data_IF_780871806578
#
_entry.id   IF_780871806578
#
_cell.length_a   1.000
_cell.length_b   1.000
_cell.length_c   1.000
_cell.angle_alpha   90.00
_cell.angle_beta   90.00
_cell.angle_gamma   90.00
#
_symmetry.space_group_name_H-M   'P 1'
#
loop_
_entity.id
_entity.type
_entity.pdbx_description
1 polymer ?
#
# COMPACT_ATOMS: atom_id res chain seq x y z
N UNK A 1 -9.02 13.96 68.26
CA UNK A 1 -9.45 14.51 67.07
C UNK A 1 -8.71 13.08 66.15
N UNK A 2 -9.52 12.66 65.45
CA UNK A 2 -8.87 11.48 64.18
C UNK A 2 -9.37 11.99 62.96
N UNK A 3 -8.05 12.29 62.21
CA UNK A 3 -8.49 13.08 60.92
C UNK A 3 -8.71 11.55 59.83
N UNK A 4 -10.16 11.18 58.97
CA UNK A 4 -10.39 10.64 57.98
C UNK A 4 -9.47 11.17 56.63
N UNK A 5 -9.07 10.61 56.07
CA UNK A 5 -8.33 11.08 55.02
C UNK A 5 -9.02 10.14 53.93
N UNK A 6 -9.95 11.07 53.23
CA UNK A 6 -10.67 10.11 52.18
C UNK A 6 -9.82 10.33 50.45
N UNK A 7 -9.63 8.88 50.39
CA UNK A 7 -9.27 9.00 48.80
C UNK A 7 -10.01 8.82 47.81
N UNK A 8 -10.18 9.44 46.99
CA UNK A 8 -10.87 9.82 45.61
C UNK A 8 -10.39 9.02 44.85
N UNK A 9 -10.86 7.86 44.17
CA UNK A 9 -10.04 7.13 43.19
C UNK A 9 -10.72 7.39 42.07
N UNK A 10 -10.12 8.28 41.08
CA UNK A 10 -10.36 8.54 39.66
C UNK A 10 -10.41 7.37 39.53
N UNK A 11 -11.40 6.59 38.72
CA UNK A 11 -11.47 5.77 37.49
C UNK A 11 -11.19 6.22 36.22
N UNK A 12 -10.24 5.68 35.29
CA UNK A 12 -10.03 6.03 34.45
C UNK A 12 -11.26 5.04 33.74
N UNK A 13 -11.95 5.21 33.51
CA UNK A 13 -12.85 4.71 31.86
C UNK A 13 -12.15 4.58 31.04
N UNK A 14 -11.23 3.29 30.87
CA UNK A 14 -10.88 2.82 29.57
C UNK A 14 -11.38 2.71 28.95
N UNK A 15 -11.70 3.37 27.83
CA UNK A 15 -12.70 3.23 26.46
C UNK A 15 -12.41 1.71 25.93
N UNK A 16 -13.34 0.93 25.67
CA UNK A 16 -13.24 -0.06 25.17
C UNK A 16 -13.50 0.00 23.49
N UNK A 17 -12.63 -0.67 23.18
CA UNK A 17 -12.03 -0.76 21.93
C UNK A 17 -13.39 -0.58 20.83
N UNK A 18 -12.92 -0.18 19.59
CA UNK A 18 -14.55 0.27 19.11
C UNK A 18 -14.76 -1.25 18.47
N UNK A 19 -15.65 -1.72 17.92
CA UNK A 19 -16.32 -2.91 17.63
C UNK A 19 -15.80 -3.19 16.79
N UNK A 20 -15.25 -4.40 15.79
CA UNK A 20 -14.96 -4.96 15.05
C UNK A 20 -16.33 -4.44 13.45
N UNK A 21 -15.62 -3.99 13.04
CA UNK A 21 -16.08 -3.61 11.36
C UNK A 21 -16.51 -4.88 10.96
N UNK A 22 -17.70 -5.52 10.58
CA UNK A 22 -18.03 -6.78 10.06
C UNK A 22 -18.01 -6.77 8.77
N UNK A 23 -16.91 -7.76 8.22
CA UNK A 23 -16.55 -7.58 6.47
C UNK A 23 -16.62 -9.10 6.48
N UNK A 24 -16.75 -9.21 5.38
CA UNK A 24 -16.32 -10.26 4.62
C UNK A 24 -14.91 -10.56 3.92
N UNK A 25 -14.06 -11.39 3.85
CA UNK A 25 -12.95 -11.52 2.96
C UNK A 25 -12.53 -12.81 2.74
N UNK A 26 -12.90 -13.25 1.24
CA UNK A 26 -13.01 -14.19 0.66
C UNK A 26 -11.86 -14.50 -0.78
N UNK A 27 -11.08 -15.51 -0.75
CA UNK A 27 -10.43 -15.81 -1.85
C UNK A 27 -11.03 -16.53 -2.74
N UNK A 28 -11.19 -16.39 -3.99
CA UNK A 28 -11.73 -17.17 -5.14
C UNK A 28 -10.87 -17.36 -6.09
N UNK A 29 -11.15 -18.32 -7.11
CA UNK A 29 -10.61 -18.36 -8.34
C UNK A 29 -11.58 -18.47 -9.71
N UNK A 30 -10.56 -18.45 -10.33
CA UNK A 30 -11.55 -18.41 -11.84
C UNK A 30 -11.86 -20.24 -12.29
N UNK A 31 -11.49 -21.35 -12.13
CA UNK A 31 -11.74 -22.45 -11.86
C UNK A 31 -13.19 -22.54 -10.73
N UNK A 32 -13.38 -21.63 -9.95
CA UNK A 32 -14.72 -21.89 -9.06
C UNK A 32 -15.68 -21.39 -9.89
N UNK A 33 -17.11 -21.76 -9.00
CA UNK A 33 -18.27 -21.07 -9.47
C UNK A 33 -18.72 -19.98 -8.98
N UNK A 34 -19.02 -18.90 -9.90
CA UNK A 34 -19.83 -17.95 -9.39
C UNK A 34 -19.84 -17.55 -7.75
N UNK A 35 -19.46 -16.74 -7.30
CA UNK A 35 -19.91 -16.35 -5.40
C UNK A 35 -20.28 -15.43 -5.53
N UNK A 36 -21.46 -15.44 -4.63
CA UNK A 36 -22.04 -14.46 -3.65
C UNK A 36 -21.44 -14.28 -2.42
N UNK A 37 -21.20 -12.66 -2.30
CA UNK A 37 -21.10 -12.13 -0.53
C UNK A 37 -22.13 -11.08 -0.13
N UNK A 38 -22.31 -11.02 0.44
CA UNK A 38 -23.30 -9.78 1.29
C UNK A 38 -23.24 -9.55 2.37
N UNK A 39 -23.66 -8.11 2.48
CA UNK A 39 -23.47 -7.18 3.83
C UNK A 39 -24.74 -6.26 3.97
N UNK A 40 -25.04 -5.78 5.00
CA UNK A 40 -25.75 -4.94 5.14
C UNK A 40 -27.21 -4.42 3.96
N UNK A 41 -27.60 -5.59 3.15
CA UNK A 41 -28.34 -4.97 2.25
C UNK A 41 -27.49 -5.21 0.58
N UNK A 42 -26.23 -4.80 0.81
CA UNK A 42 -25.26 -4.99 -0.56
C UNK A 42 -25.06 -6.43 -0.75
N UNK A 43 -24.76 -6.59 -2.08
CA UNK A 43 -23.84 -7.42 -2.59
C UNK A 43 -23.16 -7.79 -3.90
N UNK A 44 -21.64 -8.54 -3.28
CA UNK A 44 -21.12 -8.44 -4.30
C UNK A 44 -20.82 -10.08 -4.99
N UNK A 45 -21.28 -10.14 -6.61
CA UNK A 45 -20.78 -11.93 -6.89
C UNK A 45 -19.71 -12.08 -8.02
N UNK A 46 -18.78 -12.26 -7.67
CA UNK A 46 -17.61 -12.64 -8.86
C UNK A 46 -17.84 -13.81 -9.28
N UNK A 47 -17.59 -13.77 -10.83
CA UNK A 47 -17.59 -14.86 -11.93
C UNK A 47 -16.09 -14.31 -12.25
N UNK A 48 -16.06 -15.76 -13.37
CA UNK A 48 -14.47 -15.59 -14.35
C UNK A 48 -15.90 -15.02 -15.95
N UNK A 49 -14.84 -14.52 -16.72
CA UNK A 49 -14.73 -14.30 -17.50
C UNK A 49 -14.28 -14.85 -18.49
N UNK A 50 -14.31 -15.08 -19.80
CA UNK A 50 -12.66 -14.94 -20.78
C UNK A 50 -11.73 -14.12 -20.79
N UNK A 51 -10.93 -14.20 -20.78
CA UNK A 51 -9.67 -13.07 -21.12
C UNK A 51 -9.60 -11.71 -22.59
N UNK A 52 -10.07 -10.88 -21.95
CA UNK A 52 -10.57 -9.94 -23.36
C UNK A 52 -8.78 -9.34 -23.84
N UNK A 53 -8.80 -10.10 -25.42
CA UNK A 53 -7.51 -9.71 -25.82
C UNK A 53 -7.04 -8.07 -26.32
N UNK A 54 -8.21 -7.32 -26.29
CA UNK A 54 -8.19 -5.93 -26.40
C UNK A 54 -7.58 -5.11 -25.08
N UNK A 55 -7.95 -5.73 -23.87
CA UNK A 55 -7.27 -4.90 -22.99
C UNK A 55 -6.31 -5.88 -22.06
N UNK A 56 -5.87 -7.26 -22.31
CA UNK A 56 -4.93 -7.54 -22.07
C UNK A 56 -4.14 -8.50 -22.90
N UNK A 57 -2.75 -8.98 -22.86
CA UNK A 57 -2.08 -9.62 -23.50
C UNK A 57 -2.33 -10.86 -23.32
N UNK A 58 -3.35 -11.85 -24.15
CA UNK A 58 -3.69 -12.69 -23.93
C UNK A 58 -4.26 -13.65 -25.14
N UNK A 59 -4.39 -14.58 -25.19
CA UNK A 59 -4.86 -15.67 -26.68
C UNK A 59 -5.44 -16.91 -26.02
N UNK A 60 -6.45 -17.38 -26.88
CA UNK A 60 -7.74 -18.42 -26.25
C UNK A 60 -6.67 -19.23 -25.60
N UNK A 61 -5.75 -19.44 -26.08
CA UNK A 61 -4.87 -20.69 -25.91
C UNK A 61 -3.99 -20.74 -24.49
N UNK A 62 -4.25 -19.31 -23.98
CA UNK A 62 -3.52 -19.35 -22.28
C UNK A 62 -4.69 -19.55 -21.45
N UNK A 63 -6.05 -20.04 -22.14
CA UNK A 63 -6.57 -20.52 -21.07
C UNK A 63 -6.95 -19.56 -19.60
N UNK A 64 -6.72 -18.18 -19.80
CA UNK A 64 -6.94 -17.22 -18.90
C UNK A 64 -8.46 -16.61 -18.85
N UNK A 65 -8.65 -16.29 -17.43
CA UNK A 65 -9.53 -15.62 -17.48
C UNK A 65 -9.50 -14.25 -16.28
N UNK A 66 -10.34 -13.28 -16.36
CA UNK A 66 -10.85 -12.24 -15.69
C UNK A 66 -11.71 -12.30 -14.33
N UNK A 67 -11.63 -12.25 -13.19
CA UNK A 67 -12.57 -12.02 -12.39
C UNK A 67 -13.22 -10.72 -12.52
N UNK A 68 -14.83 -10.42 -12.44
CA UNK A 68 -15.30 -9.73 -12.67
C UNK A 68 -16.52 -9.62 -11.90
N UNK A 69 -16.51 -8.82 -10.80
CA UNK A 69 -17.33 -8.45 -9.56
C UNK A 69 -18.80 -7.67 -9.86
N UNK A 70 -20.55 -7.90 -9.80
CA UNK A 70 -20.68 -6.93 -9.73
C UNK A 70 -21.04 -7.26 -8.21
N UNK A 71 -21.38 -5.54 -8.18
CA UNK A 71 -21.70 -4.84 -7.37
C UNK A 71 -23.35 -4.32 -7.13
N UNK A 72 -24.41 -4.98 -6.24
CA UNK A 72 -25.58 -4.28 -6.09
C UNK A 72 -25.63 -3.83 -4.63
N UNK A 73 -26.22 -2.47 -4.56
CA UNK A 73 -26.34 -1.40 -3.27
C UNK A 73 -27.93 -1.29 -3.33
N UNK A 74 -28.77 -1.54 -2.27
CA UNK A 74 -30.02 -1.00 -2.08
C UNK A 74 -30.26 0.75 -2.80
N UNK A 75 -31.64 0.79 -4.04
CA UNK A 75 -31.86 2.15 -4.40
C UNK A 75 -30.73 2.42 -5.31
N UNK A 76 -29.64 1.49 -5.35
CA UNK A 76 -28.10 2.41 -6.74
C UNK A 76 -28.17 1.22 -7.50
N UNK A 77 -27.96 1.56 -9.09
CA UNK A 77 -27.62 0.98 -10.12
C UNK A 77 -26.76 0.24 -9.44
N UNK A 78 -27.05 -1.36 -10.39
CA UNK A 78 -25.31 -2.32 -10.59
C UNK A 78 -24.40 -1.84 -10.96
N UNK A 79 -23.08 -1.62 -10.51
CA UNK A 79 -22.21 -1.74 -11.07
C UNK A 79 -21.13 -2.79 -11.06
N UNK A 80 -19.80 -2.71 -11.80
CA UNK A 80 -18.83 -3.42 -12.06
C UNK A 80 -17.29 -3.45 -11.99
N UNK A 81 -17.02 -4.54 -11.15
CA UNK A 81 -15.39 -4.03 -11.10
C UNK A 81 -14.39 -5.39 -11.85
N UNK A 82 -13.73 -4.88 -12.88
CA UNK A 82 -12.73 -5.88 -13.53
C UNK A 82 -11.97 -5.57 -13.04
N UNK A 83 -11.24 -6.91 -12.92
CA UNK A 83 -9.81 -6.98 -12.39
C UNK A 83 -9.05 -7.86 -13.51
N UNK A 84 -7.64 -7.92 -13.07
CA UNK A 84 -6.61 -8.47 -14.24
C UNK A 84 -7.18 -9.66 -14.49
N UNK A 85 -6.37 -10.35 -15.80
CA UNK A 85 -6.72 -11.14 -16.28
C UNK A 85 -5.38 -11.89 -15.77
N UNK A 86 -5.80 -13.23 -15.31
CA UNK A 86 -4.73 -14.69 -15.37
C UNK A 86 -4.90 -15.75 -15.51
N UNK A 87 -4.06 -17.00 -15.13
CA UNK A 87 -4.55 -18.37 -15.13
C UNK A 87 -5.63 -18.63 -14.14
N UNK A 88 -6.78 -19.57 -14.57
CA UNK A 88 -8.23 -19.54 -13.43
C UNK A 88 -7.47 -20.43 -12.25
N UNK A 89 -6.63 -21.22 -12.26
CA UNK A 89 -6.39 -21.41 -10.86
C UNK A 89 -5.67 -20.36 -9.52
N UNK A 90 -5.40 -19.02 -10.19
CA UNK A 90 -4.60 -18.01 -9.51
C UNK A 90 -5.95 -17.28 -8.66
N UNK A 91 -5.21 -16.99 -7.29
CA UNK A 91 -6.11 -16.60 -6.14
C UNK A 91 -6.50 -15.40 -6.62
N UNK A 92 -8.09 -14.81 -6.92
CA UNK A 92 -8.36 -13.52 -6.09
C UNK A 92 -8.99 -12.82 -5.21
N UNK A 93 -9.03 -11.92 -4.32
CA UNK A 93 -10.01 -11.79 -3.55
C UNK A 93 -11.27 -10.97 -3.36
N UNK A 94 -12.16 -10.77 -2.94
CA UNK A 94 -13.16 -10.57 -2.90
C UNK A 94 -13.56 -10.21 -1.69
N UNK A 95 -13.96 -8.63 -1.12
CA UNK A 95 -14.20 -8.36 0.37
C UNK A 95 -15.98 -7.49 0.09
N UNK A 96 -16.57 -7.44 1.05
CA UNK A 96 -17.61 -6.60 1.76
C UNK A 96 -17.92 -6.11 2.79
N UNK A 97 -17.60 -4.74 3.18
CA UNK A 97 -17.82 -4.51 4.29
C UNK A 97 -17.42 -2.80 4.41
N UNK A 98 -17.83 -2.12 6.25
CA UNK A 98 -17.91 -0.79 5.64
C UNK A 98 -16.26 -0.16 5.91
N UNK A 99 -16.07 0.74 5.30
CA UNK A 99 -14.98 1.50 5.27
C UNK A 99 -15.09 2.79 6.51
N UNK A 100 -16.29 3.24 6.76
CA UNK A 100 -16.11 4.12 7.90
C UNK A 100 -17.10 3.50 8.82
N UNK A 101 -17.64 3.99 9.81
CA UNK A 101 -18.76 3.57 10.86
C UNK A 101 -20.02 3.44 10.69
N UNK A 102 -20.07 4.65 10.25
CA UNK A 102 -21.67 5.52 9.69
C UNK A 102 -21.82 4.98 7.91
N UNK A 103 -21.05 4.45 7.16
CA UNK A 103 -21.23 4.21 5.59
C UNK A 103 -21.49 3.06 5.47
N UNK A 104 -22.21 2.87 3.88
CA UNK A 104 -22.78 1.83 3.59
C UNK A 104 -21.53 1.11 3.13
N UNK A 105 -21.46 -0.24 3.01
CA UNK A 105 -20.65 -1.52 2.66
C UNK A 105 -19.96 -1.09 1.52
N UNK A 106 -18.86 -1.21 0.97
CA UNK A 106 -18.14 -1.01 -0.35
C UNK A 106 -17.65 -2.23 -0.09
N UNK A 107 -17.40 -2.88 -1.75
CA UNK A 107 -16.59 -3.67 -2.11
C UNK A 107 -15.95 -3.59 -2.15
N UNK A 108 -14.43 -4.73 -2.23
CA UNK A 108 -13.13 -4.33 -2.76
C UNK A 108 -12.68 -5.51 -3.37
N UNK A 109 -12.11 -5.48 -4.70
CA UNK A 109 -11.60 -6.68 -5.60
C UNK A 109 -9.89 -6.91 -5.26
N UNK A 110 -9.74 -7.13 -5.00
CA UNK A 110 -7.70 -7.68 -5.26
C UNK A 110 -7.62 -8.36 -6.00
N UNK A 111 -7.41 -8.15 -7.18
CA UNK A 111 -7.04 -9.30 -8.32
C UNK A 111 -5.65 -9.44 -8.60
N UNK A 112 -5.24 -10.51 -8.52
CA UNK A 112 -3.70 -11.04 -9.03
C UNK A 112 -4.10 -11.02 -10.72
N UNK A 113 -2.62 -10.32 -10.82
CA UNK A 113 -2.30 -9.90 -12.36
C UNK A 113 -1.19 -10.75 -13.12
N UNK A 114 -1.03 -11.72 -12.01
CA UNK A 114 0.09 -12.53 -12.39
C UNK A 114 1.46 -11.70 -12.71
N UNK A 115 3.30 -12.68 -12.60
CA UNK A 115 4.45 -11.87 -12.37
C UNK A 115 5.10 -12.67 -10.73
N UNK A 116 6.42 -12.61 -10.84
CA UNK A 116 6.95 -13.38 -10.06
C UNK A 116 6.92 -12.85 -8.71
N UNK A 117 6.19 -11.30 -8.48
CA UNK A 117 6.70 -10.88 -7.20
C UNK A 117 5.02 -10.63 -6.73
N UNK A 118 4.23 -11.18 -7.32
CA UNK A 118 2.85 -10.80 -6.84
C UNK A 118 1.70 -9.69 -7.28
N UNK A 119 1.88 -8.81 -8.10
CA UNK A 119 1.69 -8.19 -8.95
C UNK A 119 -0.23 -8.19 -8.63
N UNK A 120 -0.52 -7.39 -7.37
CA UNK A 120 -1.74 -6.59 -6.78
C UNK A 120 -2.47 -5.49 -7.46
N UNK A 121 -3.65 -6.13 -8.05
CA UNK A 121 -4.00 -4.43 -8.47
C UNK A 121 -5.68 -4.75 -7.67
N UNK A 122 -5.99 -3.58 -7.28
CA UNK A 122 -7.39 -3.28 -5.85
C UNK A 122 -8.04 -2.26 -6.58
N UNK A 123 -9.43 -2.46 -7.02
CA UNK A 123 -10.20 -1.51 -7.06
C UNK A 123 -11.42 -2.01 -5.88
N UNK A 124 -11.81 -0.63 -5.61
CA UNK A 124 -13.01 -0.44 -4.57
C UNK A 124 -13.99 -0.03 -5.03
N UNK A 125 -15.02 -0.61 -4.76
CA UNK A 125 -16.54 0.36 -5.32
C UNK A 125 -17.38 0.65 -4.25
N UNK A 126 -17.11 2.07 -3.82
CA UNK A 126 -17.98 2.47 -2.60
C UNK A 126 -19.18 3.40 -3.38
N UNK A 127 -20.06 2.72 -2.11
CA UNK A 127 -21.88 4.02 -2.95
C UNK A 127 -21.35 5.70 -2.14
N UNK A 128 -22.44 5.86 -2.99
CA UNK A 128 -22.40 7.21 -3.44
C UNK A 128 -23.67 7.57 -3.14
N UNK A 129 -24.27 8.74 -3.67
CA UNK A 129 -25.52 9.26 -3.50
C UNK A 129 -26.54 8.82 -4.79
N UNK A 130 -25.97 8.47 -5.86
CA UNK A 130 -26.64 8.43 -7.33
C UNK A 130 -26.56 7.09 -7.33
N UNK A 131 -24.57 6.34 -7.52
CA UNK A 131 -24.54 5.42 -7.74
C UNK A 131 -23.34 5.21 -6.80
N UNK A 132 -22.59 3.55 -7.49
CA UNK A 132 -21.66 3.52 -6.75
C UNK A 132 -20.56 4.06 -7.43
N UNK A 133 -19.09 4.18 -6.96
CA UNK A 133 -18.48 4.97 -7.57
C UNK A 133 -16.91 3.72 -7.39
N UNK A 134 -16.26 3.77 -8.76
CA UNK A 134 -15.13 2.53 -8.23
C UNK A 134 -13.77 3.37 -8.28
N UNK A 135 -13.14 3.23 -7.47
CA UNK A 135 -11.64 3.95 -7.16
C UNK A 135 -10.59 2.73 -7.65
N UNK A 136 -9.92 3.26 -8.11
CA UNK A 136 -8.66 2.35 -8.57
C UNK A 136 -7.05 2.65 -7.51
N UNK A 137 -7.20 2.11 -6.73
CA UNK A 137 -6.26 1.99 -6.00
C UNK A 137 -4.71 1.59 -6.36
N UNK A 138 -4.57 1.49 -8.06
CA UNK A 138 -3.58 0.81 -8.74
C UNK A 138 -3.15 -0.47 -8.38
N UNK A 139 -1.98 -1.02 -9.07
CA UNK A 139 -1.02 -2.46 -8.88
C UNK A 139 0.11 -2.02 -7.65
N UNK A 140 0.37 -3.06 -6.93
CA UNK A 140 1.26 -2.97 -6.05
C UNK A 140 1.93 -4.85 -6.24
N UNK A 141 3.24 -4.01 -5.57
CA UNK A 141 3.86 -5.61 -5.71
C UNK A 141 3.47 -6.00 -4.04
N UNK A 142 4.45 -7.59 -4.06
CA UNK A 142 4.09 -7.94 -2.87
C UNK A 142 2.36 -8.96 -2.62
N UNK A 143 2.26 -9.28 -1.43
CA UNK A 143 1.08 -10.69 -1.27
C UNK A 143 0.32 -9.62 -1.30
N UNK A 144 -1.02 -10.65 -0.96
CA UNK A 144 -2.67 -10.05 -0.89
C UNK A 144 -2.68 -9.19 0.21
N UNK A 145 -3.74 -8.37 0.32
CA UNK A 145 -4.13 -7.13 1.04
C UNK A 145 -4.78 -7.69 2.07
N UNK A 146 -4.70 -7.53 3.45
CA UNK A 146 -5.52 -7.60 4.35
C UNK A 146 -6.77 -6.73 4.03
N UNK A 147 -7.86 -6.61 4.91
CA UNK A 147 -8.96 -5.64 5.04
C UNK A 147 -8.69 -4.50 5.58
N UNK A 148 -9.16 -3.16 4.82
CA UNK A 148 -8.53 -2.06 5.07
C UNK A 148 -8.54 -1.74 6.70
N UNK A 149 -7.98 -1.43 7.67
CA UNK A 149 -8.49 -0.58 8.77
C UNK A 149 -7.87 1.01 9.41
N UNK A 150 -8.65 1.63 9.93
CA UNK A 150 -8.54 2.88 10.35
C UNK A 150 -7.01 2.94 11.02
N UNK A 151 -6.27 3.26 10.31
CA UNK A 151 -4.53 3.34 10.78
C UNK A 151 -4.46 5.14 11.48
N UNK A 152 -4.78 5.85 10.79
CA UNK A 152 -4.66 7.65 10.88
C UNK A 152 -5.38 7.74 12.29
N UNK A 153 -6.52 7.21 12.52
CA UNK A 153 -7.36 7.35 13.69
C UNK A 153 -8.51 8.59 13.41
N UNK A 154 -9.17 8.64 11.99
CA UNK A 154 -10.05 9.65 11.44
C UNK A 154 -11.23 8.96 11.06
N UNK A 155 -11.67 7.76 11.59
CA UNK A 155 -12.91 6.83 11.39
C UNK A 155 -13.22 6.29 9.76
N UNK A 156 -11.80 6.53 9.32
CA UNK A 156 -12.21 6.38 7.87
C UNK A 156 -10.91 4.74 7.55
N UNK A 157 -11.35 3.84 6.94
CA UNK A 157 -10.40 2.60 7.12
C UNK A 157 -9.66 2.83 6.00
N UNK A 158 -7.65 2.16 6.18
CA UNK A 158 -6.79 2.64 5.57
C UNK A 158 -6.40 1.41 4.91
N UNK A 159 -5.34 1.60 3.72
CA UNK A 159 -5.21 0.48 2.72
C UNK A 159 -3.61 0.63 3.66
N UNK A 160 -3.07 0.03 4.21
CA UNK A 160 -1.84 -0.42 4.19
C UNK A 160 -0.79 -1.19 2.71
N UNK A 161 -0.25 -1.03 2.61
CA UNK A 161 0.52 -1.21 1.64
C UNK A 161 1.95 -1.23 0.92
N UNK A 162 2.96 -1.73 0.84
CA UNK A 162 4.44 -1.18 0.67
C UNK A 162 5.07 -0.38 -0.78
N UNK A 163 5.38 0.45 -0.45
CA UNK A 163 5.59 1.47 -1.11
C UNK A 163 6.89 0.59 -2.47
N UNK A 164 6.23 0.33 -3.26
CA UNK A 164 7.05 -0.08 -4.17
C UNK A 164 8.38 0.75 -5.28
N UNK A 165 8.51 2.25 -4.58
CA UNK A 165 9.47 2.54 -5.31
C UNK A 165 10.76 2.16 -4.38
N UNK A 166 11.20 1.39 -3.87
CA UNK A 166 11.76 1.09 -3.11
C UNK A 166 12.33 -0.65 -3.71
N UNK A 167 11.50 -1.06 -4.23
CA UNK A 167 11.35 -2.37 -4.66
C UNK A 167 12.84 -1.79 -5.86
N UNK A 168 13.85 -3.12 -6.01
CA UNK A 168 14.93 -2.76 -6.86
C UNK A 168 16.17 -1.37 -6.75
N UNK A 169 15.05 -0.46 -5.27
CA UNK A 169 16.21 0.62 -5.92
C UNK A 169 17.99 0.42 -4.86
N UNK A 170 17.56 -0.46 -4.22
CA UNK A 170 19.10 -0.25 -3.13
C UNK A 170 19.08 -2.20 -2.88
N UNK A 171 18.81 -3.05 -3.40
CA UNK A 171 18.68 -4.25 -3.46
C UNK A 171 17.78 -5.02 -4.10
N UNK A 172 17.86 -6.20 -4.47
CA UNK A 172 17.33 -7.21 -4.79
C UNK A 172 15.77 -7.39 -4.49
N UNK A 173 15.01 -7.76 -5.45
CA UNK A 173 13.54 -7.35 -4.85
C UNK A 173 13.48 -8.48 -3.59
N UNK A 174 13.81 -9.86 -2.96
CA UNK A 174 13.43 -9.96 -1.91
C UNK A 174 14.45 -9.39 -0.71
N UNK A 175 15.55 -8.93 -1.41
CA UNK A 175 16.31 -7.87 -0.62
C UNK A 175 15.68 -6.82 -0.23
N UNK A 176 14.81 -5.93 -0.68
CA UNK A 176 14.65 -4.72 -0.53
C UNK A 176 13.60 -4.61 0.54
N UNK A 177 13.80 -3.32 1.93
CA UNK A 177 12.98 -2.94 2.80
C UNK A 177 12.18 -1.70 2.05
N UNK A 178 10.53 -2.00 1.89
CA UNK A 178 9.83 -1.20 1.49
C UNK A 178 8.64 -0.42 2.39
N UNK A 179 9.00 0.68 2.83
CA UNK A 179 8.40 1.70 3.97
C UNK A 179 6.99 1.53 3.67
N UNK A 180 5.82 1.57 4.45
CA UNK A 180 4.52 1.00 4.17
C UNK A 180 3.88 2.24 3.66
N UNK A 181 3.13 2.73 2.87
CA UNK A 181 2.96 3.39 1.86
C UNK A 181 1.24 3.52 2.43
N UNK A 182 0.54 4.51 2.99
CA UNK A 182 -0.90 4.36 3.54
C UNK A 182 -2.35 4.63 2.60
N UNK A 183 -3.20 4.71 1.97
CA UNK A 183 -4.13 5.21 1.59
C UNK A 183 -5.26 4.91 1.84
N UNK A 184 -5.82 5.59 1.38
CA UNK A 184 -7.25 6.04 1.98
C UNK A 184 -8.47 6.82 0.56
N UNK A 185 -9.39 6.22 0.64
CA UNK A 185 -10.51 7.02 -0.03
C UNK A 185 -11.42 8.10 0.96
N UNK A 186 -10.83 9.41 0.03
CA UNK A 186 -11.62 10.19 0.74
C UNK A 186 -12.57 11.20 -0.81
N UNK A 187 -13.74 11.50 -0.22
CA UNK A 187 -15.24 12.12 -1.31
C UNK A 187 -14.61 11.06 -2.59
N UNK A 188 -14.65 9.58 -2.46
CA UNK A 188 -14.98 8.76 -3.84
C UNK A 188 -13.04 8.40 -4.61
N UNK A 189 -11.80 9.58 -4.01
CA UNK A 189 -10.80 9.34 -4.15
C UNK A 189 -9.74 8.49 -3.55
N UNK A 190 -8.93 8.12 -4.39
CA UNK A 190 -7.58 7.31 -3.72
C UNK A 190 -6.76 8.80 -2.91
N UNK A 191 -6.60 9.06 -1.69
CA UNK A 191 -5.11 9.54 -1.06
C UNK A 191 -4.65 8.97 -0.56
N UNK A 192 -3.35 9.37 -0.83
CA UNK A 192 -2.20 9.21 0.09
C UNK A 192 -1.91 10.07 1.64
N UNK A 193 -2.20 9.13 2.32
CA UNK A 193 -2.14 9.72 3.69
C UNK A 193 -0.64 9.71 4.42
N UNK A 194 -0.16 8.89 3.77
CA UNK A 194 1.43 8.47 3.99
C UNK A 194 2.13 9.28 5.40
N UNK A 195 2.14 10.58 5.41
CA UNK A 195 2.69 11.72 6.00
C UNK A 195 1.96 12.58 6.85
N UNK A 196 0.83 11.90 7.07
CA UNK A 196 -0.24 12.59 8.32
C UNK A 196 0.01 11.79 9.69
N UNK A 197 -0.15 12.91 10.43
CA UNK A 197 0.67 12.68 12.15
C UNK A 197 0.04 11.42 12.60
N UNK A 198 -1.22 11.36 12.52
CA UNK A 198 -2.10 9.55 12.61
C UNK A 198 -1.58 8.51 12.56
N UNK A 199 -0.26 8.72 11.63
CA UNK A 199 0.22 7.20 11.11
C UNK A 199 2.00 6.91 11.41
N UNK A 200 2.16 8.24 12.27
CA UNK A 200 3.40 8.18 13.10
C UNK A 200 3.40 6.76 13.89
N UNK A 201 2.90 6.15 14.92
CA UNK A 201 3.06 5.02 15.00
C UNK A 201 3.02 3.48 14.42
N UNK A 202 2.71 3.40 13.10
CA UNK A 202 3.14 2.82 12.09
C UNK A 202 4.76 2.69 11.90
N UNK A 203 4.68 4.29 11.43
CA UNK A 203 6.40 4.18 10.96
C UNK A 203 7.26 4.52 12.09
N UNK A 204 6.88 4.56 13.14
CA UNK A 204 7.99 3.83 14.55
C UNK A 204 7.93 2.58 14.72
N UNK A 205 7.16 2.07 14.61
CA UNK A 205 7.09 0.34 14.53
C UNK A 205 7.72 0.08 13.33
N UNK A 206 7.51 0.77 12.05
CA UNK A 206 8.39 -0.09 11.13
C UNK A 206 9.95 -0.05 11.14
N UNK A 207 10.47 1.54 11.61
CA UNK A 207 11.72 2.14 11.63
C UNK A 207 12.01 1.20 12.42
N UNK A 208 11.78 0.71 13.64
CA UNK A 208 12.12 -0.29 14.62
C UNK A 208 13.05 -1.82 14.09
N UNK A 209 11.72 -1.64 12.96
CA UNK A 209 12.32 -3.17 12.43
C UNK A 209 12.94 -3.06 11.70
N UNK A 210 13.42 -2.31 10.87
CA UNK A 210 14.41 -1.97 9.82
C UNK A 210 15.51 -1.55 10.28
N UNK A 211 15.83 -0.46 11.37
CA UNK A 211 17.04 0.02 11.82
C UNK A 211 18.71 -1.15 12.32
N UNK A 212 18.20 -1.80 13.04
CA UNK A 212 18.60 -2.77 13.32
C UNK A 212 20.14 -3.51 12.24
N UNK A 213 19.34 -3.69 11.19
CA UNK A 213 19.93 -3.93 10.03
C UNK A 213 20.47 -2.76 9.17
N UNK A 214 20.31 -1.31 9.03
CA UNK A 214 20.76 -0.57 8.54
C UNK A 214 22.47 -0.40 9.17
N UNK A 215 21.72 -0.55 10.52
CA UNK A 215 22.90 -0.52 11.72
C UNK A 215 24.21 -1.11 11.35
N UNK A 216 23.69 -2.72 10.43
CA UNK A 216 24.55 -3.68 9.91
C UNK A 216 25.32 -3.63 8.81
N UNK A 217 24.89 -2.24 8.07
CA UNK A 217 25.25 -1.96 6.58
C UNK A 217 24.66 -2.09 5.08
N UNK A 218 23.38 -3.00 5.72
CA UNK A 218 22.85 -3.43 4.58
C UNK A 218 21.49 -1.61 4.09
N UNK A 219 22.18 -1.42 2.38
CA UNK A 219 21.82 -0.07 2.14
C UNK A 219 20.36 -0.49 1.73
N UNK A 220 19.69 -1.44 1.77
CA UNK A 220 18.22 -1.36 1.34
C UNK A 220 17.65 -0.71 2.72
N UNK A 221 18.16 -1.57 3.67
CA UNK A 221 17.55 -1.00 4.93
C UNK A 221 17.86 -0.06 5.31
N UNK A 222 18.75 0.84 5.24
CA UNK A 222 19.23 2.27 5.51
C UNK A 222 18.35 2.77 4.61
N UNK A 223 18.02 2.55 3.36
CA UNK A 223 16.82 3.75 2.78
C UNK A 223 15.44 3.60 3.22
N UNK A 224 14.89 2.25 3.72
CA UNK A 224 13.83 2.57 4.14
C UNK A 224 13.55 3.29 5.76
N UNK A 225 15.18 2.34 7.03
CA UNK A 225 14.86 3.76 7.73
C UNK A 225 15.03 5.09 7.70
N UNK A 226 15.49 5.76 6.79
CA UNK A 226 15.63 7.09 6.23
C UNK A 226 13.88 7.77 6.43
N UNK A 227 13.23 6.51 5.45
CA UNK A 227 12.52 6.79 5.01
C UNK A 227 11.31 7.36 5.98
N UNK A 228 11.28 6.12 6.59
CA UNK A 228 10.31 5.99 8.15
C UNK A 228 11.05 7.31 8.95
N UNK A 229 11.83 7.38 8.92
CA UNK A 229 12.59 8.40 9.94
C UNK A 229 11.82 9.94 9.87
N UNK A 230 11.94 9.97 8.15
CA UNK A 230 11.17 11.47 7.89
C UNK A 230 9.79 11.43 7.57
N UNK A 231 8.88 10.39 7.43
CA UNK A 231 7.75 10.37 8.38
C UNK A 231 7.00 10.81 9.70
N UNK A 232 8.51 10.32 10.53
CA UNK A 232 8.63 11.00 11.87
C UNK A 232 9.45 12.06 12.22
N UNK A 233 9.99 13.00 11.43
CA UNK A 233 10.91 14.31 11.22
C UNK A 233 12.06 14.06 11.93
N UNK A 234 12.46 12.94 12.18
CA UNK A 234 13.87 12.42 12.45
C UNK A 234 14.68 11.91 11.33
N UNK A 235 14.44 13.11 9.74
CA UNK A 235 15.70 12.34 8.58
C UNK A 235 16.82 12.95 9.09
N UNK A 236 17.19 14.08 10.11
CA UNK A 236 18.64 14.57 10.21
C UNK A 236 19.35 13.94 11.02
N UNK A 237 18.62 13.05 12.24
CA UNK A 237 19.13 12.23 13.56
C UNK A 237 19.66 10.77 12.48
N UNK A 238 18.08 10.21 11.46
CA UNK A 238 18.75 8.76 11.19
C UNK A 238 19.73 9.04 9.86
N UNK A 239 19.78 9.76 9.06
CA UNK A 239 20.89 10.41 8.14
C UNK A 239 22.07 10.33 8.61
N UNK A 240 22.14 10.78 9.94
CA UNK A 240 23.63 11.07 10.72
C UNK A 240 24.25 9.46 10.93
N UNK A 241 23.08 8.21 11.27
CA UNK A 241 23.33 7.16 11.48
C UNK A 241 23.82 6.45 10.14
N UNK A 242 22.91 6.53 9.34
CA UNK A 242 23.21 5.79 8.03
C UNK A 242 24.68 6.38 7.61
N UNK A 243 25.04 7.36 7.89
CA UNK A 243 26.38 8.15 7.35
C UNK A 243 27.13 7.41 7.95
N UNK A 244 27.62 7.16 9.15
CA UNK A 244 28.12 5.85 10.03
C UNK A 244 28.03 4.65 10.28
N UNK A 245 27.42 3.96 9.05
CA UNK A 245 26.63 2.31 9.14
C UNK A 245 26.62 1.94 7.53
N UNK A 246 26.29 2.52 6.67
CA UNK A 246 26.02 1.95 5.21
C UNK A 246 27.37 1.72 4.83
N UNK A 247 27.35 0.48 3.98
CA UNK A 247 27.72 -0.50 3.45
C UNK A 247 28.46 0.76 2.09
N UNK A 248 30.06 1.27 2.29
CA UNK A 248 30.56 1.68 1.45
C UNK A 248 30.70 1.51 -0.27
N UNK A 249 31.09 -0.19 0.08
CA UNK A 249 30.74 -1.11 -1.32
C UNK A 249 29.91 -2.05 -1.37
N UNK A 250 29.09 -2.05 -2.50
CA UNK A 250 28.20 -2.78 -2.48
C UNK A 250 28.47 -3.67 -3.68
N UNK A 251 27.84 -4.74 -3.92
CA UNK A 251 27.50 -5.44 -5.58
C UNK A 251 26.32 -4.89 -6.22
N UNK A 252 25.26 -4.57 -5.59
CA UNK A 252 23.84 -3.55 -5.48
C UNK A 252 24.59 -2.67 -6.21
N UNK A 253 24.23 -1.82 -7.54
CA UNK A 253 24.27 -0.88 -8.11
C UNK A 253 23.69 0.24 -7.39
N UNK A 254 23.97 1.89 -7.49
CA UNK A 254 23.35 2.58 -6.84
C UNK A 254 22.22 3.08 -7.25
N UNK A 255 20.91 3.75 -6.76
CA UNK A 255 20.28 3.77 -7.83
C UNK A 255 20.42 4.99 -8.55
N UNK A 256 19.39 4.78 -9.69
CA UNK A 256 19.79 6.16 -11.08
C UNK A 256 18.42 6.86 -11.21
N UNK A 257 18.57 8.04 -11.51
CA UNK A 257 17.49 8.71 -12.31
C UNK A 257 17.26 8.85 -13.80
N UNK A 258 16.30 9.17 -14.48
CA UNK A 258 16.44 9.55 -15.87
C UNK A 258 15.92 10.72 -15.98
N UNK A 259 16.36 11.85 -16.96
CA UNK A 259 16.37 13.23 -16.82
C UNK A 259 14.79 13.24 -18.15
N UNK A 260 15.11 11.98 -19.36
CA UNK A 260 14.04 11.87 -20.33
C UNK A 260 13.46 10.41 -20.42
N UNK A 261 12.46 10.02 -20.12
CA UNK A 261 12.33 8.48 -20.79
C UNK A 261 12.07 8.41 -22.16
N UNK A 262 12.70 7.41 -23.21
CA UNK A 262 11.73 7.17 -23.86
C UNK A 262 10.95 7.17 -24.42
N UNK A 263 10.17 7.02 -25.67
CA UNK A 263 8.22 6.66 -25.44
C UNK A 263 8.00 5.22 -25.32
N UNK A 264 8.93 4.27 -25.16
CA UNK A 264 9.19 2.64 -24.83
C UNK A 264 9.18 2.83 -23.03
N UNK A 265 9.41 3.58 -22.67
CA UNK A 265 9.78 4.18 -20.87
C UNK A 265 11.27 3.96 -20.73
N UNK A 266 12.37 2.95 -21.82
CA UNK A 266 13.37 2.97 -21.30
C UNK A 266 14.10 4.11 -20.76
N UNK A 267 15.40 4.52 -20.36
CA UNK A 267 16.08 5.46 -20.03
C UNK A 267 17.63 5.33 -20.76
N UNK A 268 17.49 6.38 -21.72
CA UNK A 268 18.69 6.33 -23.02
C UNK A 268 20.12 6.85 -21.68
N UNK A 269 21.29 6.27 -22.33
CA UNK A 269 22.24 6.28 -21.31
C UNK A 269 22.64 7.72 -21.00
N UNK A 270 22.79 8.70 -22.26
CA UNK A 270 22.86 9.83 -22.03
C UNK A 270 21.53 10.19 -21.19
N UNK A 271 20.76 10.06 -21.17
CA UNK A 271 19.80 10.92 -20.18
C UNK A 271 19.55 9.70 -18.95
N UNK A 272 20.09 9.52 -18.26
CA UNK A 272 20.72 8.73 -16.81
C UNK A 272 21.50 9.08 -16.13
N UNK A 273 20.50 9.86 -14.93
CA UNK A 273 21.89 10.47 -13.92
C UNK A 273 22.30 9.30 -13.38
N UNK A 274 23.59 9.44 -13.12
CA UNK A 274 24.44 8.60 -12.05
C UNK A 274 24.81 9.39 -10.92
N UNK A 275 25.20 8.93 -9.71
CA UNK A 275 25.37 9.39 -8.73
C UNK A 275 27.00 8.88 -8.11
N UNK A 276 28.05 9.37 -7.55
CA UNK A 276 28.80 8.96 -7.40
C UNK A 276 29.01 8.39 -5.68
N UNK A 277 28.13 8.50 -4.99
CA UNK A 277 27.98 8.04 -3.53
C UNK A 277 26.29 7.29 -3.24
N UNK A 278 26.40 6.10 -2.40
CA UNK A 278 25.20 5.73 -2.06
C UNK A 278 24.47 7.18 -1.09
N UNK A 279 24.91 8.11 -0.40
CA UNK A 279 24.11 9.23 0.31
C UNK A 279 23.32 9.98 -0.84
N UNK A 280 24.10 10.27 -1.90
CA UNK A 280 23.64 11.11 -2.76
C UNK A 280 22.51 9.98 -3.51
N UNK A 281 23.19 8.90 -3.91
CA UNK A 281 21.99 8.24 -4.67
C UNK A 281 20.22 8.25 -3.74
N UNK A 282 20.67 8.06 -2.38
CA UNK A 282 19.64 7.91 -1.38
C UNK A 282 18.97 9.30 -1.25
N UNK A 283 19.43 10.28 -1.35
CA UNK A 283 19.03 11.86 -1.09
C UNK A 283 18.56 12.11 -2.47
N UNK A 284 18.67 11.55 -3.64
CA UNK A 284 17.68 12.18 -5.02
C UNK A 284 16.55 10.87 -4.91
N UNK A 285 16.86 9.97 -4.53
CA UNK A 285 15.58 9.14 -4.21
C UNK A 285 14.46 9.39 -3.38
N UNK A 286 14.83 9.48 -1.97
CA UNK A 286 14.33 10.51 -1.14
C UNK A 286 13.38 11.35 -1.71
N UNK A 287 13.57 12.07 -2.40
CA UNK A 287 13.31 13.49 -2.84
C UNK A 287 12.25 12.83 -3.76
N UNK A 288 12.57 12.43 -4.82
CA UNK A 288 11.38 11.91 -6.08
C UNK A 288 10.48 11.13 -5.47
N UNK A 289 11.19 10.34 -4.11
CA UNK A 289 9.71 9.75 -3.76
C UNK A 289 8.81 10.36 -2.89
N UNK A 290 9.14 11.65 -2.53
CA UNK A 290 8.40 12.37 -1.90
C UNK A 290 8.51 12.08 -0.10
N UNK A 291 9.86 11.42 0.15
CA UNK A 291 10.21 11.76 2.23
C UNK A 291 10.54 12.54 2.25
N UNK A 292 11.29 13.49 1.52
CA UNK A 292 11.72 15.06 1.65
C UNK A 292 11.48 15.70 0.70
N UNK A 293 11.70 17.04 1.62
CA UNK A 293 11.59 18.22 0.06
C UNK A 293 12.42 18.52 -0.64
N UNK A 294 12.08 18.51 -1.83
CA UNK A 294 13.47 18.89 -3.11
C UNK A 294 14.46 19.69 -2.75
N UNK A 295 14.42 20.87 -1.75
CA UNK A 295 14.99 21.58 -1.26
C UNK A 295 15.92 21.34 -0.28
N UNK A 296 15.61 19.96 0.21
CA UNK A 296 16.60 19.69 1.40
C UNK A 296 17.67 19.37 1.29
N UNK A 297 18.98 19.74 1.91
CA UNK A 297 19.96 19.85 2.09
C UNK A 297 20.48 18.41 3.12
N UNK A 298 21.12 17.22 2.66
CA UNK A 298 21.55 16.52 3.83
C UNK A 298 23.14 16.28 3.29
N UNK A 299 24.07 16.29 4.77
CA UNK A 299 25.44 16.10 4.52
C UNK A 299 25.75 14.80 3.89
N UNK A 300 26.70 14.77 2.52
CA UNK A 300 26.92 13.56 2.06
C UNK A 300 28.55 12.86 2.82
N UNK A 301 28.61 12.80 4.02
CA UNK A 301 29.84 12.03 4.47
C UNK A 301 29.84 13.07 6.14
#
# INVERSE_FOLDING_TARGET
MRWIGLMVGLALTAAAPVTSATYRWVEWRGDRPPLTIGEAGATATIRATPCDSRRFDCTPADAMTTPVVEVRAPGLPPTMLTGEATGRSMAHFVGIGRLAKDAPPSVILNSYSGGAHCCQHILVATPAAARIDVVDMGSWDGDTIAWPRDLSGDGIADFRISDNAFLYAFGCYACSYAPPRVLTIRQGRKVDISAEPGLRPLFAADLAQVRPLCLKGDRAACAAYVADAARLGRTAYAWREMLRHYARQDSWPLYTECRRRSADGSCPPDQTIRYATYPEALAAFLKRAGYIPDGARLPLR
#
